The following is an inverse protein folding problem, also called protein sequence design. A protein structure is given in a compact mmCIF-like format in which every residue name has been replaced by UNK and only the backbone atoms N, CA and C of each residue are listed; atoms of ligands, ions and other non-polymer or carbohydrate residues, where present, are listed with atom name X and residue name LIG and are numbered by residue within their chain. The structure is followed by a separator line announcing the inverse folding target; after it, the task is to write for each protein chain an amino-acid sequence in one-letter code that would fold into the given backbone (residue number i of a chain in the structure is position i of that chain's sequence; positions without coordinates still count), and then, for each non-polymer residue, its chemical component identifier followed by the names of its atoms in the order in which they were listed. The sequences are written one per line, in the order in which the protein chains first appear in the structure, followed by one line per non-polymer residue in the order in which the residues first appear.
data_IF_636710851003
#
_entry.id   IF_636710851003
#
_cell.length_a   1.000
_cell.length_b   1.000
_cell.length_c   1.000
_cell.angle_alpha   90.00
_cell.angle_beta   90.00
_cell.angle_gamma   90.00
#
_symmetry.space_group_name_H-M   'P 1'
#
loop_
_entity.id
_entity.type
_entity.pdbx_description
1 polymer ?
#
# COMPACT_ATOMS: atom_id res chain seq x y z
N UNK A 1 -14.83 -2.67 29.34
CA UNK A 1 -15.55 -2.51 27.33
C UNK A 1 -14.74 -3.31 26.71
N UNK A 2 -15.95 -4.23 26.25
CA UNK A 2 -16.02 -4.27 24.65
C UNK A 2 -15.08 -3.67 23.62
N UNK A 3 -14.14 -4.06 22.68
CA UNK A 3 -14.07 -3.12 21.94
C UNK A 3 -15.25 -3.75 20.62
N UNK A 4 -15.75 -2.53 20.39
CA UNK A 4 -16.97 -2.73 19.16
C UNK A 4 -15.91 -2.75 17.82
N UNK A 5 -16.63 -3.83 17.24
CA UNK A 5 -16.12 -4.57 15.92
C UNK A 5 -17.44 -3.65 14.78
N UNK A 6 -16.87 -3.43 13.96
CA UNK A 6 -17.85 -2.93 12.84
C UNK A 6 -18.09 -4.27 11.60
N UNK A 7 -19.06 -4.34 11.25
CA UNK A 7 -19.76 -5.29 10.77
C UNK A 7 -20.02 -4.90 9.27
N UNK A 8 -19.29 -4.94 8.22
CA UNK A 8 -19.07 -4.91 6.53
C UNK A 8 -20.10 -4.82 5.89
N UNK A 9 -20.90 -4.29 5.17
CA UNK A 9 -21.62 -4.82 4.03
C UNK A 9 -21.24 -5.70 3.03
N UNK A 10 -21.58 -6.58 1.84
CA UNK A 10 -21.27 -7.08 0.81
C UNK A 10 -20.33 -5.79 -0.23
N UNK A 11 -20.85 -4.86 0.03
CA UNK A 11 -20.38 -3.61 -1.14
C UNK A 11 -18.97 -3.19 -0.37
N UNK A 12 -19.02 -2.65 0.83
CA UNK A 12 -17.80 -2.43 1.46
C UNK A 12 -16.94 -3.43 1.39
N UNK A 13 -17.29 -4.71 1.81
CA UNK A 13 -16.00 -5.68 1.36
C UNK A 13 -15.68 -6.08 0.43
N UNK A 14 -16.55 -6.16 -0.78
CA UNK A 14 -15.72 -5.49 -2.07
C UNK A 14 -14.84 -4.81 -2.67
N UNK A 15 -15.15 -3.56 -1.91
CA UNK A 15 -14.15 -1.99 -1.97
C UNK A 15 -13.02 -2.59 -1.35
N UNK A 16 -12.66 -2.94 0.30
CA UNK A 16 -12.02 -3.98 0.59
C UNK A 16 -10.84 -4.87 -0.12
N UNK A 17 -11.84 -5.46 -0.83
CA UNK A 17 -10.85 -6.47 -1.76
C UNK A 17 -10.31 -5.95 -2.95
N UNK A 18 -10.91 -4.87 -3.25
CA UNK A 18 -9.85 -4.62 -4.60
C UNK A 18 -8.93 -3.70 -3.84
N UNK A 19 -8.63 -3.36 -2.86
CA UNK A 19 -8.01 -2.35 -2.31
C UNK A 19 -6.44 -3.13 -1.96
N UNK A 20 -7.13 -3.88 -1.01
CA UNK A 20 -6.28 -5.44 -0.65
C UNK A 20 -5.37 -6.37 -1.92
N UNK A 21 -6.40 -6.50 -3.25
CA UNK A 21 -5.48 -6.60 -3.81
C UNK A 21 -4.35 -6.10 -4.88
N UNK A 22 -4.36 -4.62 -5.02
CA UNK A 22 -3.90 -3.64 -5.11
C UNK A 22 -2.36 -3.83 -4.14
N UNK A 23 -2.83 -3.44 -2.19
CA UNK A 23 -1.52 -3.95 -2.30
C UNK A 23 -0.62 -5.00 -2.45
N UNK A 24 -1.29 -6.10 -2.49
CA UNK A 24 -0.71 -7.12 -2.63
C UNK A 24 0.43 -7.12 -4.14
N UNK A 25 -0.51 -7.00 -5.15
CA UNK A 25 0.42 -6.57 -6.33
C UNK A 25 1.14 -5.39 -5.95
N UNK A 26 0.85 -4.29 -5.38
CA UNK A 26 2.42 -3.72 -5.66
C UNK A 26 3.73 -3.84 -4.40
N UNK A 27 3.46 -4.85 -3.29
CA UNK A 27 4.25 -5.87 -2.88
C UNK A 27 4.80 -6.80 -3.39
N UNK A 28 4.15 -7.56 -4.68
CA UNK A 28 5.20 -8.20 -5.45
C UNK A 28 5.85 -7.85 -6.16
N UNK A 29 5.52 -6.52 -6.79
CA UNK A 29 6.05 -5.79 -7.67
C UNK A 29 7.54 -5.13 -7.17
N UNK A 30 7.65 -4.09 -6.01
CA UNK A 30 8.54 -4.10 -5.15
C UNK A 30 9.38 -5.36 -4.86
N UNK A 31 8.90 -6.73 -4.33
CA UNK A 31 9.55 -7.50 -3.98
C UNK A 31 10.88 -8.20 -5.34
N UNK A 32 10.40 -7.64 -6.60
CA UNK A 32 11.33 -8.06 -7.85
C UNK A 32 12.51 -7.44 -8.00
N UNK A 33 12.57 -6.01 -7.82
CA UNK A 33 13.35 -5.26 -7.32
C UNK A 33 14.72 -5.54 -6.16
N UNK A 34 14.15 -5.98 -5.31
CA UNK A 34 15.18 -6.30 -3.61
C UNK A 34 16.62 -7.00 -4.12
N UNK A 35 17.51 -6.65 -4.01
CA UNK A 35 18.69 -7.28 -3.80
C UNK A 35 19.48 -5.95 -3.91
N UNK A 36 21.01 -6.51 -3.40
CA UNK A 36 22.12 -6.02 -2.45
C UNK A 36 22.18 -4.68 -4.18
N UNK A 37 22.54 -3.76 -3.41
CA UNK A 37 23.31 -2.28 -3.88
C UNK A 37 21.54 -1.69 -4.41
N UNK A 38 20.32 -2.28 -4.25
CA UNK A 38 19.24 -1.49 -4.15
C UNK A 38 18.73 -0.29 -2.99
N UNK A 39 18.52 0.74 -2.56
CA UNK A 39 18.62 1.87 -1.94
C UNK A 39 16.49 1.57 -1.67
N UNK A 40 16.38 1.83 -0.62
CA UNK A 40 14.90 2.04 0.21
C UNK A 40 14.08 3.39 -0.54
N UNK A 41 15.12 4.18 -0.75
CA UNK A 41 14.36 5.16 -1.47
C UNK A 41 14.08 4.76 -2.93
N UNK A 42 14.81 4.24 -3.86
CA UNK A 42 14.44 3.30 -5.30
C UNK A 42 12.77 2.48 -4.67
N UNK A 43 13.17 2.04 -3.66
CA UNK A 43 11.93 0.97 -3.55
C UNK A 43 10.72 1.64 -3.19
N UNK A 44 11.03 2.73 -2.98
CA UNK A 44 9.69 3.71 -1.92
C UNK A 44 8.94 4.32 -3.47
N UNK A 45 9.92 5.09 -4.30
CA UNK A 45 9.79 5.54 -5.34
C UNK A 45 9.05 4.48 -6.15
N UNK A 46 9.21 3.14 -6.35
CA UNK A 46 8.61 2.40 -7.41
C UNK A 46 7.43 1.49 -6.83
N UNK A 47 7.01 1.70 -5.83
CA UNK A 47 6.68 1.88 -5.06
C UNK A 47 4.99 2.76 -5.42
N UNK A 48 5.35 3.85 -5.04
CA UNK A 48 4.41 5.45 -5.82
C UNK A 48 4.41 5.04 -6.79
N UNK A 49 4.85 4.96 -7.52
CA UNK A 49 4.72 4.74 -9.08
C UNK A 49 3.76 3.95 -9.60
N UNK A 50 3.93 2.63 -8.85
CA UNK A 50 3.11 1.53 -9.03
C UNK A 50 1.61 1.61 -8.51
N UNK A 51 1.77 2.32 -7.33
CA UNK A 51 0.41 2.85 -6.92
C UNK A 51 -0.38 3.86 -7.58
N UNK A 52 0.02 4.62 -7.87
CA UNK A 52 -0.35 5.48 -8.91
C UNK A 52 -0.76 5.04 -10.03
N UNK A 53 -0.31 4.36 -11.00
CA UNK A 53 -0.68 3.96 -12.07
C UNK A 53 -1.97 3.01 -12.35
N UNK A 54 -2.12 2.33 -11.26
CA UNK A 54 -3.53 1.89 -10.62
C UNK A 54 -4.31 2.50 -9.80
N UNK A 55 -4.34 3.74 -10.03
CA UNK A 55 -5.51 4.48 -9.66
C UNK A 55 -5.18 4.55 -8.21
N UNK A 56 -4.53 4.25 -7.35
CA UNK A 56 -4.27 3.80 -6.05
C UNK A 56 -3.64 5.31 -5.58
N UNK A 57 -3.95 5.96 -4.61
CA UNK A 57 -2.97 6.73 -3.38
C UNK A 57 -2.15 5.69 -2.38
N UNK A 58 -0.92 6.70 -2.46
CA UNK A 58 0.06 6.31 -1.60
C UNK A 58 -0.44 6.42 0.37
N UNK A 59 -0.89 5.18 1.16
CA UNK A 59 -1.49 5.22 2.04
C UNK A 59 -1.21 5.87 3.35
N UNK A 60 0.52 5.58 3.24
CA UNK A 60 1.64 6.30 4.08
C UNK A 60 1.87 7.62 4.17
N UNK A 61 1.74 8.19 2.86
CA UNK A 61 2.62 9.40 2.13
C UNK A 61 1.73 10.79 2.79
N UNK A 62 1.94 11.41 3.71
CA UNK A 62 1.70 12.48 4.23
C UNK A 62 0.66 11.99 5.45
N UNK A 63 0.15 11.04 5.79
CA UNK A 63 -0.31 10.17 7.04
C UNK A 63 0.90 10.91 8.18
N UNK A 64 -0.33 11.60 9.31
CA UNK A 64 0.69 12.24 10.39
C UNK A 64 1.98 12.73 9.94
N UNK A 65 2.49 13.67 8.43
CA UNK A 65 3.44 14.04 8.10
C UNK A 65 4.54 13.13 7.70
N UNK A 66 4.26 11.87 7.67
CA UNK A 66 5.03 10.47 7.20
C UNK A 66 5.27 11.05 5.73
N UNK A 67 6.87 11.00 5.07
CA UNK A 67 7.46 11.52 4.00
C UNK A 67 7.14 10.58 3.14
N UNK A 68 7.36 9.47 3.21
CA UNK A 68 6.87 7.85 2.36
C UNK A 68 5.84 7.12 2.03
N UNK A 69 5.79 6.18 0.77
CA UNK A 69 4.96 5.58 0.74
C UNK A 69 5.00 4.10 1.37
N UNK A 70 6.58 3.56 1.29
CA UNK A 70 6.68 2.38 2.41
C UNK A 70 7.30 2.89 3.88
N UNK A 71 7.28 2.34 4.53
CA UNK A 71 7.69 2.08 5.61
C UNK A 71 8.84 0.74 5.58
N UNK A 72 9.98 0.95 5.10
CA UNK A 72 10.85 0.18 5.29
C UNK A 72 12.62 0.61 5.48
#
# INVERSE_FOLDING_TARGET
MGKAVIILSDDEVALVRESSLLVGRTLAEVARHIGPGMTTGKLDALAEEFIRDNGGVPGFKGLYGCPSTLLI
#
